data_IF_788960646952
#
_entry.id   IF_788960646952
#
_cell.length_a   1.000
_cell.length_b   1.000
_cell.length_c   1.000
_cell.angle_alpha   90.00
_cell.angle_beta   90.00
_cell.angle_gamma   90.00
#
_symmetry.space_group_name_H-M   'P 1'
#
loop_
_entity.id
_entity.type
_entity.pdbx_description
1 polymer ?
#
# COMPACT_ATOMS: atom_id res chain seq x y z
N UNK A 1 -18.81 5.52 34.26
CA UNK A 1 -18.76 6.38 33.49
C UNK A 1 -17.40 6.89 32.77
N UNK A 2 -16.98 6.31 31.37
CA UNK A 2 -15.89 6.82 30.60
C UNK A 2 -15.90 8.52 30.40
N UNK A 3 -14.85 9.12 31.48
CA UNK A 3 -14.43 10.51 31.13
C UNK A 3 -13.95 10.62 29.33
N UNK A 4 -14.46 11.16 28.41
CA UNK A 4 -13.60 11.77 27.14
C UNK A 4 -13.17 12.45 27.22
N UNK A 5 -11.66 12.30 27.25
CA UNK A 5 -10.24 13.01 27.11
C UNK A 5 -10.28 13.88 25.64
N UNK A 6 -10.58 15.46 26.05
CA UNK A 6 -10.12 16.09 24.99
C UNK A 6 -8.70 16.61 24.85
N UNK A 7 -7.80 15.75 23.89
CA UNK A 7 -6.87 16.13 23.81
C UNK A 7 -6.72 17.30 22.49
N UNK A 8 -6.42 18.64 23.14
CA UNK A 8 -5.58 19.60 22.44
C UNK A 8 -4.77 19.59 21.67
N UNK A 9 -4.83 19.98 20.34
CA UNK A 9 -3.96 19.52 18.69
C UNK A 9 -3.47 21.10 18.67
N UNK A 10 -2.48 21.65 19.45
CA UNK A 10 -2.04 23.08 19.27
C UNK A 10 -1.73 23.03 18.25
N UNK A 11 -0.74 22.20 17.61
CA UNK A 11 -0.58 22.46 16.00
C UNK A 11 -1.71 23.13 14.91
N UNK A 12 -2.72 23.20 15.55
CA UNK A 12 -3.71 23.28 14.21
C UNK A 12 -3.73 24.96 14.30
N UNK A 13 -3.25 25.46 15.15
CA UNK A 13 -3.28 27.07 15.20
C UNK A 13 -1.95 27.65 14.28
N UNK A 14 -0.74 26.36 14.25
CA UNK A 14 0.26 27.13 13.53
C UNK A 14 0.00 26.18 11.98
N UNK A 15 -1.41 25.40 11.68
CA UNK A 15 -1.38 25.02 10.12
C UNK A 15 -1.85 25.97 9.03
N UNK A 16 -1.50 25.74 7.78
CA UNK A 16 -2.01 27.00 7.03
C UNK A 16 -3.47 26.66 7.02
N UNK A 17 -4.43 27.57 6.50
CA UNK A 17 -5.60 27.56 7.06
C UNK A 17 -6.54 27.21 5.02
N UNK A 18 -5.63 27.08 4.34
CA UNK A 18 -5.97 25.80 3.45
C UNK A 18 -5.66 24.86 3.69
N UNK A 19 -5.09 23.70 4.31
CA UNK A 19 -4.55 22.80 4.94
C UNK A 19 -5.82 22.29 5.37
N UNK A 20 -6.46 21.36 5.26
CA UNK A 20 -7.81 20.65 5.81
C UNK A 20 -7.33 20.24 7.44
N UNK A 21 -7.95 20.09 8.53
CA UNK A 21 -7.67 19.62 9.67
C UNK A 21 -7.35 17.91 9.85
N UNK A 22 -8.55 17.64 8.90
CA UNK A 22 -9.15 15.82 8.39
C UNK A 22 -8.75 15.59 7.31
N UNK A 23 -9.05 14.26 7.02
CA UNK A 23 -8.72 14.19 5.16
C UNK A 23 -9.67 12.81 5.35
N UNK A 24 -10.37 13.02 4.48
CA UNK A 24 -11.24 11.85 3.83
C UNK A 24 -10.73 10.48 3.86
N UNK A 25 -10.17 9.56 4.56
CA UNK A 25 -9.83 8.42 4.79
C UNK A 25 -10.20 7.67 3.53
N UNK A 26 -10.04 6.54 2.30
CA UNK A 26 -10.63 5.41 1.99
C UNK A 26 -10.48 4.51 2.74
N UNK A 27 -12.29 3.59 2.89
CA UNK A 27 -11.87 2.64 3.33
C UNK A 27 -11.60 1.20 2.60
N UNK A 28 -10.67 1.67 1.79
CA UNK A 28 -10.35 -0.19 0.95
C UNK A 28 -9.08 -0.01 1.78
N UNK A 29 -8.59 -1.36 1.72
CA UNK A 29 -7.22 -1.47 2.00
C UNK A 29 -6.25 -0.78 0.73
N UNK A 30 -4.64 -1.26 1.30
CA UNK A 30 -3.74 -0.64 0.39
C UNK A 30 -3.32 -1.01 -0.86
N UNK A 31 -4.07 -2.29 -1.07
CA UNK A 31 -4.05 -3.25 -2.11
C UNK A 31 -5.47 -2.72 -3.26
N UNK A 32 -6.06 -3.05 -2.32
CA UNK A 32 -7.78 -2.00 -2.50
C UNK A 32 -7.53 -0.05 -3.95
N UNK A 33 -6.67 0.36 -3.30
CA UNK A 33 -6.39 1.56 -3.36
C UNK A 33 -5.48 1.24 -4.83
N UNK A 34 -4.40 0.74 -4.50
CA UNK A 34 -3.41 0.34 -6.01
C UNK A 34 -4.49 -0.16 -6.49
N UNK A 35 -5.59 -1.20 -6.57
CA UNK A 35 -6.30 -1.99 -7.82
C UNK A 35 -7.09 -0.76 -8.51
N UNK A 36 -8.24 -0.14 -7.71
CA UNK A 36 -8.72 1.09 -8.13
C UNK A 36 -7.48 2.17 -9.09
N UNK A 37 -6.22 2.83 -8.93
CA UNK A 37 -5.27 3.11 -9.69
C UNK A 37 -5.49 2.77 -11.07
N UNK A 38 -4.99 1.98 -10.98
CA UNK A 38 -4.57 0.34 -12.38
C UNK A 38 -5.96 0.52 -13.16
N UNK A 39 -6.99 0.22 -12.23
CA UNK A 39 -8.94 0.52 -13.30
C UNK A 39 -8.60 1.87 -14.11
N UNK A 40 -8.15 2.78 -13.00
CA UNK A 40 -8.24 4.23 -13.75
C UNK A 40 -7.11 4.68 -14.90
N UNK A 41 -5.98 4.38 -14.48
CA UNK A 41 -4.92 4.69 -15.42
C UNK A 41 -3.81 3.57 -15.71
N UNK A 42 -4.46 2.42 -16.35
CA UNK A 42 -3.77 1.50 -16.53
C UNK A 42 -2.21 1.62 -17.36
N UNK A 43 -2.66 2.41 -17.73
CA UNK A 43 -0.98 2.66 -18.97
C UNK A 43 -0.33 3.87 -18.44
N UNK A 44 -0.59 4.52 -17.29
CA UNK A 44 0.59 5.54 -16.69
C UNK A 44 1.41 5.14 -16.11
N UNK A 45 2.56 5.78 -15.86
CA UNK A 45 3.78 4.72 -15.30
C UNK A 45 3.68 4.78 -13.73
N UNK A 46 3.59 3.40 -13.40
CA UNK A 46 3.61 3.71 -12.11
C UNK A 46 5.32 3.87 -10.89
N UNK A 47 6.35 3.09 -12.17
CA UNK A 47 7.85 3.68 -11.23
C UNK A 47 8.49 3.24 -12.46
N UNK A 48 9.40 3.91 -12.51
CA UNK A 48 11.01 4.01 -13.34
C UNK A 48 11.72 3.18 -12.08
N UNK A 49 13.19 2.15 -12.93
CA UNK A 49 13.86 1.73 -12.23
C UNK A 49 14.92 1.35 -13.01
N UNK A 50 15.90 2.33 -12.73
CA UNK A 50 17.09 2.19 -13.52
C UNK A 50 17.10 2.16 -15.30
N UNK A 51 16.12 3.43 -15.28
CA UNK A 51 16.13 3.46 -17.06
C UNK A 51 14.32 2.79 -16.71
N UNK A 52 14.41 1.73 -16.68
CA UNK A 52 12.71 0.84 -17.34
C UNK A 52 12.00 1.58 -16.55
N UNK A 53 11.12 2.02 -17.25
CA UNK A 53 9.30 2.30 -16.59
C UNK A 53 8.51 0.95 -16.97
N UNK A 54 7.63 0.92 -15.74
CA UNK A 54 6.52 0.38 -15.86
C UNK A 54 5.48 0.66 -15.43
N UNK A 55 4.37 0.37 -16.34
CA UNK A 55 2.64 1.01 -16.15
C UNK A 55 1.99 0.19 -15.01
N UNK A 56 1.09 0.77 -14.49
CA UNK A 56 0.27 0.31 -13.57
C UNK A 56 -0.30 -1.00 -13.83
N UNK A 57 -1.06 -1.56 -14.60
CA UNK A 57 -1.07 -2.37 -15.72
C UNK A 57 0.04 -3.85 -15.52
N UNK A 58 1.30 -3.55 -15.38
CA UNK A 58 2.65 -4.58 -15.63
C UNK A 58 2.56 -4.55 -14.19
N UNK A 59 2.64 -3.72 -13.17
CA UNK A 59 2.81 -3.45 -11.51
C UNK A 59 1.83 -4.51 -11.48
N UNK A 60 0.54 -4.33 -11.44
CA UNK A 60 -0.95 -5.03 -11.37
C UNK A 60 -0.46 -5.95 -11.62
N UNK A 61 -0.45 -7.25 -12.68
CA UNK A 61 -0.05 -8.31 -12.81
C UNK A 61 1.36 -8.98 -11.92
N UNK A 62 2.31 -8.48 -12.03
CA UNK A 62 3.03 -8.92 -10.79
C UNK A 62 2.98 -8.74 -9.39
N UNK A 63 2.36 -7.79 -9.20
CA UNK A 63 1.91 -7.96 -7.79
C UNK A 63 0.80 -9.36 -7.54
N UNK A 64 -0.11 -9.42 -8.66
CA UNK A 64 -1.03 -10.96 -9.29
C UNK A 64 -0.18 -12.03 -8.99
N UNK A 65 0.88 -11.85 -9.98
CA UNK A 65 1.74 -13.26 -9.86
C UNK A 65 2.59 -13.50 -8.29
N UNK A 66 3.28 -12.57 -7.74
CA UNK A 66 3.54 -12.76 -6.47
C UNK A 66 2.56 -13.34 -5.65
N UNK A 67 1.27 -12.91 -5.29
CA UNK A 67 0.64 -13.31 -4.40
C UNK A 67 -0.16 -14.49 -4.45
N UNK A 68 -0.14 -15.07 -6.14
CA UNK A 68 -0.36 -16.67 -6.33
C UNK A 68 0.73 -17.66 -5.94
N UNK A 69 1.65 -17.34 -5.92
CA UNK A 69 2.98 -17.57 -5.76
C UNK A 69 3.36 -17.84 -3.87
N UNK A 70 2.90 -16.51 -3.77
CA UNK A 70 2.75 -16.81 -1.60
C UNK A 70 1.64 -17.62 -1.44
N UNK A 71 0.31 -17.89 -1.87
CA UNK A 71 -0.66 -19.10 -1.81
C UNK A 71 0.07 -20.17 -1.98
N UNK A 72 0.73 -20.31 -3.22
CA UNK A 72 0.75 -21.83 -3.46
C UNK A 72 2.22 -22.28 -2.69
N UNK A 73 2.88 -21.66 -1.73
CA UNK A 73 4.12 -22.20 -0.72
C UNK A 73 3.03 -22.25 0.47
N UNK A 74 1.96 -21.95 0.70
CA UNK A 74 1.01 -22.07 1.95
C UNK A 74 0.97 -20.54 3.06
N UNK A 75 1.16 -19.52 2.67
CA UNK A 75 1.26 -18.08 3.18
C UNK A 75 -0.23 -17.86 3.28
N UNK A 76 -1.13 -17.60 4.33
CA UNK A 76 -2.44 -17.41 4.49
C UNK A 76 -2.38 -16.39 5.11
N UNK A 77 -3.56 -15.73 5.07
CA UNK A 77 -4.23 -14.42 6.20
C UNK A 77 -3.53 -14.38 7.47
N UNK A 78 -3.06 -13.37 8.18
CA UNK A 78 -2.78 -13.54 9.19
C UNK A 78 -1.26 -13.98 9.44
N UNK A 79 -0.84 -14.41 8.47
CA UNK A 79 0.41 -15.09 8.47
C UNK A 79 1.65 -14.16 8.50
N UNK A 80 2.85 -13.96 9.23
CA UNK A 80 4.03 -12.75 9.30
C UNK A 80 4.82 -13.36 8.34
N UNK A 81 5.03 -12.00 6.75
CA UNK A 81 6.03 -12.45 5.74
C UNK A 81 7.09 -11.22 6.37
N UNK A 82 8.61 -11.76 6.58
CA UNK A 82 9.96 -10.73 6.62
C UNK A 82 10.14 -10.56 5.24
N UNK A 83 10.22 -9.48 4.68
CA UNK A 83 10.49 -8.75 3.64
C UNK A 83 11.91 -8.30 3.62
N UNK A 84 13.21 -8.67 3.44
CA UNK A 84 14.44 -8.28 3.68
C UNK A 84 15.04 -8.25 1.94
N UNK A 85 15.10 -7.05 1.15
CA UNK A 85 14.98 -7.05 0.37
C UNK A 85 15.83 -5.13 0.07
N UNK A 86 16.57 -4.81 -0.98
CA UNK A 86 17.13 -3.73 -1.37
C UNK A 86 16.08 -2.89 -1.75
N UNK A 87 15.84 -1.58 -2.09
CA UNK A 87 14.72 -0.60 -2.66
C UNK A 87 14.84 -0.97 -3.84
N UNK A 88 13.97 -1.73 -4.47
CA UNK A 88 13.54 -2.31 -5.58
C UNK A 88 12.11 -2.52 -5.95
N UNK A 89 11.95 -2.82 -7.33
CA UNK A 89 10.58 -2.66 -7.68
C UNK A 89 10.26 -4.39 -6.94
N UNK A 90 11.18 -5.26 -7.07
CA UNK A 90 10.35 -6.19 -6.32
C UNK A 90 9.93 -6.23 -4.99
N UNK A 91 10.34 -5.52 -4.45
CA UNK A 91 10.04 -5.01 -2.87
C UNK A 91 8.53 -4.72 -2.63
N UNK A 92 8.44 -3.66 -3.99
CA UNK A 92 7.27 -2.89 -3.63
C UNK A 92 6.37 -3.99 -4.31
N UNK A 93 6.65 -4.83 -5.12
CA UNK A 93 5.80 -5.93 -5.64
C UNK A 93 5.01 -7.11 -4.51
N UNK A 94 6.04 -7.58 -3.96
CA UNK A 94 6.25 -8.17 -2.41
C UNK A 94 5.28 -7.24 -1.43
N UNK A 95 5.53 -6.21 -1.20
CA UNK A 95 4.78 -5.54 0.02
C UNK A 95 3.25 -5.75 -0.22
N UNK A 96 2.81 -5.09 -1.24
CA UNK A 96 1.30 -5.23 -2.08
C UNK A 96 1.00 -6.87 -2.28
N UNK A 97 1.66 -7.66 -2.45
CA UNK A 97 1.62 -9.16 -2.42
C UNK A 97 1.05 -9.67 -1.21
N UNK A 98 2.04 -9.56 -0.29
CA UNK A 98 1.68 -9.93 1.31
C UNK A 98 0.20 -9.19 2.00
N UNK A 99 0.11 -7.84 1.27
CA UNK A 99 -0.93 -7.04 1.79
C UNK A 99 -2.20 -7.83 0.97
N UNK A 100 -2.05 -8.34 -0.10
CA UNK A 100 -3.60 -8.76 -0.89
C UNK A 100 -4.17 -9.97 -0.60
N UNK A 101 -2.86 -11.11 0.26
CA UNK A 101 -3.22 -12.20 0.96
C UNK A 101 -3.92 -12.11 2.03
N UNK A 102 -3.58 -11.10 2.57
CA UNK A 102 -3.81 -10.82 4.01
C UNK A 102 -3.00 -10.77 4.99
N UNK A 103 -1.87 -11.14 4.52
CA UNK A 103 -0.70 -11.70 5.62
C UNK A 103 -0.09 -10.27 6.52
N UNK A 104 0.55 -10.06 7.08
CA UNK A 104 1.64 -9.16 7.78
C UNK A 104 3.03 -9.00 7.19
N UNK A 105 3.47 -8.27 6.56
CA UNK A 105 4.29 -7.36 5.95
C UNK A 105 5.39 -7.07 6.67
N UNK A 106 6.33 -7.68 7.28
CA UNK A 106 7.28 -7.27 8.39
C UNK A 106 8.67 -6.74 7.68
N UNK A 107 9.13 -5.71 7.77
CA UNK A 107 10.05 -4.96 6.81
C UNK A 107 11.14 -4.37 7.69
#
# INVERSE_FOLDING_TARGET
MSETVQIKAPWLASKDPEVPSTLNYSTLSMCGRVEEMVRQYPNYTAYEFMGKTTTYAEMWQKINACAKSLKAIGIREGDKVTICMPNAPQTLCMFYAVNMVGAIANM
#
